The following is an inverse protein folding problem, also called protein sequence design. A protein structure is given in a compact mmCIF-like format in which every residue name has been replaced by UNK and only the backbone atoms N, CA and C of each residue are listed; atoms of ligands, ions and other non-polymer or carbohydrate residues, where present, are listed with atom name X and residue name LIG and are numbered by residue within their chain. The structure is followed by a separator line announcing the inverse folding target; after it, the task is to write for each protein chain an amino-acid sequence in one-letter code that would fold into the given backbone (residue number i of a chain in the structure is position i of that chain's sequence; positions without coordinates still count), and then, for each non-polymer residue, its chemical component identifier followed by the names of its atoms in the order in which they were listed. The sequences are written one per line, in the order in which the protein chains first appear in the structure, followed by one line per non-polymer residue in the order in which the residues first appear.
data_IF_852850728166
#
_entry.id   IF_852850728166
#
_cell.length_a   1.000
_cell.length_b   1.000
_cell.length_c   1.000
_cell.angle_alpha   90.00
_cell.angle_beta   90.00
_cell.angle_gamma   90.00
#
_symmetry.space_group_name_H-M   'P 1'
#
loop_
_entity.id
_entity.type
_entity.pdbx_description
1 polymer ?
#
# COMPACT_ATOMS: atom_id res chain seq x y z
N UNK A 1 -5.59 5.93 13.55
CA UNK A 1 -6.63 5.72 12.82
C UNK A 1 -6.43 3.65 12.46
N UNK A 2 -7.48 2.44 12.80
CA UNK A 2 -7.16 1.17 12.43
C UNK A 2 -7.35 0.95 11.06
N UNK A 3 -6.56 -0.27 10.77
CA UNK A 3 -6.76 -1.02 9.33
C UNK A 3 -8.03 -1.18 8.91
N UNK A 4 -8.70 -1.80 9.91
CA UNK A 4 -10.09 -1.74 9.35
C UNK A 4 -11.28 -0.52 9.09
N UNK A 5 -10.92 0.44 9.92
CA UNK A 5 -11.88 1.75 9.89
C UNK A 5 -11.17 2.28 8.44
N UNK A 6 -9.87 2.37 7.86
CA UNK A 6 -8.96 2.47 6.12
C UNK A 6 -9.61 2.09 5.48
N UNK A 7 -9.89 0.54 5.84
CA UNK A 7 -10.89 -0.37 4.40
C UNK A 7 -12.25 -0.18 4.10
N UNK A 8 -12.82 0.66 5.05
CA UNK A 8 -14.08 1.09 4.65
C UNK A 8 -14.71 2.09 4.11
N UNK A 9 -13.60 3.03 3.81
CA UNK A 9 -13.51 4.14 3.24
C UNK A 9 -13.55 4.11 2.18
N UNK A 10 -14.52 4.80 1.41
CA UNK A 10 -14.60 4.91 -0.50
C UNK A 10 -13.03 4.77 -0.84
N UNK A 11 -12.78 4.06 -1.84
CA UNK A 11 -11.60 3.64 -2.85
C UNK A 11 -11.07 5.38 -2.88
N UNK A 12 -11.21 6.16 -3.51
CA UNK A 12 -11.19 7.56 -3.51
C UNK A 12 -10.39 8.21 -2.30
N UNK A 13 -11.38 8.01 -0.67
CA UNK A 13 -10.89 8.20 0.00
C UNK A 13 -9.90 7.74 0.97
N UNK A 14 -9.68 6.70 0.65
CA UNK A 14 -8.70 5.41 0.67
C UNK A 14 -6.85 6.00 0.02
N UNK A 15 -7.09 6.04 -1.41
CA UNK A 15 -6.10 7.01 -2.07
C UNK A 15 -5.65 8.41 -1.40
N UNK A 16 -6.63 9.37 -1.58
CA UNK A 16 -6.30 10.56 -0.53
C UNK A 16 -5.94 10.26 0.37
N UNK A 17 -5.92 9.97 1.52
CA UNK A 17 -5.24 9.63 3.00
C UNK A 17 -3.77 9.20 2.88
N UNK A 18 -3.83 8.07 1.75
CA UNK A 18 -2.56 7.48 1.27
C UNK A 18 -1.31 8.59 0.69
N UNK A 19 -2.33 9.52 -0.18
CA UNK A 19 -1.04 10.47 -0.92
C UNK A 19 -1.10 11.20 0.13
N UNK A 20 -1.56 11.96 1.09
CA UNK A 20 -1.54 13.11 1.87
C UNK A 20 -1.22 13.18 3.12
N UNK A 21 -1.13 11.69 3.76
CA UNK A 21 -0.61 11.40 5.03
C UNK A 21 -0.03 9.98 5.36
N UNK A 22 0.29 8.96 4.15
CA UNK A 22 1.05 8.19 3.93
C UNK A 22 2.14 8.38 3.42
N UNK A 23 3.61 7.63 3.98
CA UNK A 23 4.93 8.18 3.58
C UNK A 23 5.10 6.41 2.76
N UNK A 24 5.11 6.89 1.29
CA UNK A 24 5.83 5.78 0.25
C UNK A 24 7.03 5.03 0.93
N UNK A 25 6.91 3.93 1.33
CA UNK A 25 8.15 2.60 1.63
C UNK A 25 9.12 2.64 1.02
N UNK A 26 7.77 1.26 -0.03
CA UNK A 26 8.80 1.15 -1.00
C UNK A 26 7.87 0.93 -2.49
N UNK A 27 8.13 0.64 -3.37
CA UNK A 27 7.42 0.14 -4.69
C UNK A 27 8.09 -1.50 -5.47
N UNK A 28 7.40 -2.19 -5.56
CA UNK A 28 7.74 -3.54 -6.02
C UNK A 28 6.46 -3.93 -7.17
N UNK A 29 7.79 -4.47 -8.26
CA UNK A 29 7.28 -4.65 -9.49
C UNK A 29 6.83 -6.18 -9.96
N UNK A 30 5.76 -6.90 -10.11
CA UNK A 30 5.92 -8.16 -10.19
C UNK A 30 5.18 -7.99 -11.23
N UNK A 31 5.78 -8.51 -12.75
CA UNK A 31 5.29 -8.67 -14.05
C UNK A 31 4.50 -7.48 -14.51
N UNK A 32 3.03 -8.04 -14.31
CA UNK A 32 2.01 -6.80 -14.81
C UNK A 32 1.48 -6.17 -13.44
N UNK A 33 1.88 -6.39 -12.47
CA UNK A 33 1.08 -5.38 -11.30
C UNK A 33 2.46 -4.98 -10.69
N UNK A 34 2.16 -3.59 -10.11
CA UNK A 34 2.58 -2.66 -9.17
C UNK A 34 2.54 -2.70 -7.87
N UNK A 35 3.03 -2.99 -6.96
CA UNK A 35 2.10 -3.23 -5.67
C UNK A 35 3.30 -1.99 -4.96
N UNK A 36 2.84 -1.10 -4.24
CA UNK A 36 3.34 0.60 -3.77
C UNK A 36 2.93 0.08 -2.49
N UNK A 37 3.39 -0.16 -1.23
CA UNK A 37 3.77 0.09 0.01
C UNK A 37 3.56 1.32 0.82
N UNK A 38 3.23 1.79 1.81
CA UNK A 38 2.60 2.59 2.50
C UNK A 38 2.85 2.45 3.75
N UNK A 39 3.25 3.60 4.24
CA UNK A 39 3.25 3.66 5.91
C UNK A 39 2.11 4.96 6.31
N UNK A 40 1.03 3.85 7.27
CA UNK A 40 0.67 5.39 7.66
C UNK A 40 0.45 5.42 9.49
N UNK A 41 1.61 5.51 9.64
CA UNK A 41 1.85 5.67 11.26
C UNK A 41 1.70 4.28 11.97
N UNK A 42 0.47 3.91 12.48
CA UNK A 42 0.27 2.47 12.98
C UNK A 42 0.18 1.18 12.17
N UNK A 43 0.30 1.68 11.02
CA UNK A 43 0.17 0.63 9.96
C UNK A 43 1.11 0.29 8.82
N UNK A 44 0.66 -0.74 8.11
CA UNK A 44 0.94 -0.35 6.34
C UNK A 44 -0.47 -0.56 5.46
N UNK A 45 -0.09 0.00 4.38
CA UNK A 45 -1.17 -0.30 3.38
C UNK A 45 -0.28 -0.48 2.28
N UNK A 46 -0.92 -1.65 1.09
CA UNK A 46 -0.42 -2.51 0.16
C UNK A 46 -1.31 -1.69 -0.39
N UNK A 47 -1.23 -1.41 -2.13
CA UNK A 47 -1.93 -0.78 -3.06
C UNK A 47 -1.38 -2.08 -3.97
N UNK A 48 -2.45 -2.40 -5.16
CA UNK A 48 -2.08 -3.30 -6.32
C UNK A 48 -2.60 -2.62 -7.20
N UNK A 49 -1.64 -2.19 -8.35
CA UNK A 49 -2.07 -1.42 -9.38
C UNK A 49 -1.82 -2.53 -10.44
N UNK A 50 -2.82 -2.30 -11.80
CA UNK A 50 -2.72 -2.91 -13.24
C UNK A 50 -1.07 -2.07 -13.59
N UNK A 51 -0.24 -2.19 -13.97
CA UNK A 51 1.13 -1.64 -14.93
C UNK A 51 0.25 -1.04 -16.43
N UNK A 52 -0.65 -2.00 -16.61
CA UNK A 52 -0.90 -1.61 -18.10
C UNK A 52 -2.03 -0.55 -18.19
N UNK A 53 -3.45 -0.77 -17.61
CA UNK A 53 -4.35 -0.09 -17.36
C UNK A 53 -4.31 1.09 -16.56
N UNK A 54 -3.02 0.71 -15.39
CA UNK A 54 -2.85 2.01 -14.30
C UNK A 54 -3.97 1.74 -13.19
N UNK A 55 -5.54 0.72 -13.37
CA UNK A 55 -5.98 0.60 -12.06
C UNK A 55 -5.79 -0.25 -11.00
N UNK A 56 -6.34 0.55 -10.14
CA UNK A 56 -6.21 -0.08 -8.96
C UNK A 56 -7.20 -1.44 -8.63
N UNK A 57 -6.37 -2.75 -8.46
CA UNK A 57 -7.20 -3.99 -7.84
C UNK A 57 -7.38 -4.17 -6.84
N UNK A 58 -6.47 -4.00 -5.84
CA UNK A 58 -6.74 -4.21 -4.28
C UNK A 58 -5.99 -3.20 -3.32
N UNK A 59 -6.86 -2.88 -2.56
CA UNK A 59 -6.13 -2.19 -0.80
C UNK A 59 -5.72 -3.43 0.02
N UNK A 60 -4.62 -3.37 0.54
CA UNK A 60 -4.73 -4.36 1.63
C UNK A 60 -3.92 -3.71 2.57
N UNK A 61 -4.59 -3.39 4.11
CA UNK A 61 -4.37 -2.96 4.86
C UNK A 61 -3.52 -3.79 6.52
N UNK A 62 -2.40 -3.47 6.89
CA UNK A 62 -1.96 -4.70 8.01
C UNK A 62 -0.70 -4.31 9.10
N UNK A 63 -1.02 -4.72 9.85
CA UNK A 63 -0.21 -4.17 10.88
C UNK A 63 1.07 -5.16 11.29
N UNK A 64 1.05 -6.63 10.37
CA UNK A 64 1.71 -7.40 10.12
C UNK A 64 3.57 -7.35 9.52
N UNK A 65 4.38 -7.14 10.56
CA UNK A 65 5.79 -6.77 9.32
C UNK A 65 6.18 -8.35 8.51
N UNK A 66 5.82 -9.29 8.81
CA UNK A 66 5.83 -10.68 8.26
C UNK A 66 5.64 -10.13 6.96
N UNK A 67 4.52 -9.31 6.54
CA UNK A 67 4.13 -8.90 4.63
C UNK A 67 4.88 -8.37 4.66
N UNK A 68 6.01 -7.52 4.97
CA UNK A 68 7.08 -6.70 4.66
C UNK A 68 8.07 -7.49 3.88
N UNK A 69 8.22 -8.57 4.92
CA UNK A 69 9.43 -9.59 4.14
C UNK A 69 9.86 -9.36 2.18
N UNK A 70 8.75 -9.55 1.51
CA UNK A 70 9.06 -8.98 -0.15
C UNK A 70 8.83 -7.90 -0.20
N UNK A 71 9.15 -6.41 0.56
CA UNK A 71 9.76 -5.26 0.42
C UNK A 71 11.11 -5.35 0.94
N UNK A 72 11.29 -6.11 2.25
CA UNK A 72 13.29 -5.89 2.42
C UNK A 72 13.87 -5.47 1.51
N UNK A 73 14.33 -6.23 0.39
CA UNK A 73 15.09 -5.52 -0.63
C UNK A 73 14.86 -4.33 -1.21
N UNK A 74 14.11 -3.57 -0.96
CA UNK A 74 13.50 -2.39 -1.58
C UNK A 74 13.58 -1.29 -0.32
N UNK A 75 13.25 -1.66 0.82
CA UNK A 75 13.55 -0.88 1.48
C UNK A 75 14.59 -0.04 2.15
N UNK A 76 15.00 0.44 1.22
CA UNK A 76 16.87 1.09 1.39
C UNK A 76 16.96 1.87 3.02
N UNK A 77 17.80 1.20 3.81
CA UNK A 77 18.50 2.00 4.88
C UNK A 77 19.69 3.21 4.65
#
# INVERSE_FOLDING_TARGET
MQPADFTRLPAEQQLDTLYFTGDILANRYEGENIFLLYNLQDFYVELRYDAYNNKLHQVSAFKDTTKLEPYLPYLSV
#
